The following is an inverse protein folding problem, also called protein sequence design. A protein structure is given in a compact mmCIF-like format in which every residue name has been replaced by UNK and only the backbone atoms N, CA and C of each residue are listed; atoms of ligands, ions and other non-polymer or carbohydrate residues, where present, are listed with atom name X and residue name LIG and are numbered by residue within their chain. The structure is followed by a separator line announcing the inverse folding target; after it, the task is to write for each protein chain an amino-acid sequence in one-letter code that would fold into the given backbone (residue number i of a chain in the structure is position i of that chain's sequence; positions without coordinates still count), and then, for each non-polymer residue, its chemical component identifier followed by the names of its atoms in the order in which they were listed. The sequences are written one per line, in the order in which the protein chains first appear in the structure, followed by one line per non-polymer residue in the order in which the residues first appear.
data_IF_968405183704
#
_entry.id   IF_968405183704
#
_cell.length_a   1.000
_cell.length_b   1.000
_cell.length_c   1.000
_cell.angle_alpha   90.00
_cell.angle_beta   90.00
_cell.angle_gamma   90.00
#
_symmetry.space_group_name_H-M   'P 1'
#
loop_
_entity.id
_entity.type
_entity.pdbx_description
1 polymer ?
#
# COMPACT_ATOMS: atom_id res chain seq x y z
N UNK A 1 1.97 -22.21 -11.63
CA UNK A 1 1.70 -21.34 -10.57
C UNK A 1 1.65 -21.92 -8.86
N UNK A 2 2.85 -21.67 -8.16
CA UNK A 2 2.95 -21.98 -6.79
C UNK A 2 1.56 -21.45 -5.80
N UNK A 3 1.27 -22.27 -5.28
CA UNK A 3 0.08 -21.67 -4.45
C UNK A 3 0.76 -20.90 -2.95
N UNK A 4 1.58 -21.72 -2.79
CA UNK A 4 2.52 -20.14 -2.02
C UNK A 4 2.67 -18.87 -2.23
N UNK A 5 2.93 -18.80 -3.80
CA UNK A 5 2.99 -17.23 -3.75
C UNK A 5 1.64 -16.72 -4.07
N UNK A 6 0.35 -17.10 -4.35
CA UNK A 6 -0.72 -17.00 -4.58
C UNK A 6 -1.35 -16.66 -2.91
N UNK A 7 -1.03 -17.58 -1.76
CA UNK A 7 -1.02 -16.87 -0.92
C UNK A 7 -0.26 -16.05 -0.19
N UNK A 8 1.02 -15.43 -0.63
CA UNK A 8 1.49 -14.39 -0.12
C UNK A 8 1.02 -12.85 -0.78
N UNK A 9 0.58 -12.97 -2.01
CA UNK A 9 0.23 -12.11 -2.42
C UNK A 9 -1.08 -11.44 -1.88
N UNK A 10 -2.13 -12.63 -1.35
CA UNK A 10 -3.44 -12.11 -0.57
C UNK A 10 -3.26 -11.58 0.51
N UNK A 11 -1.85 -11.74 1.13
CA UNK A 11 -1.70 -11.83 2.57
C UNK A 11 -0.99 -10.11 2.87
N UNK A 12 -0.21 -9.68 1.41
CA UNK A 12 0.48 -8.41 1.04
C UNK A 12 -0.43 -7.38 0.84
N UNK A 13 -1.29 -8.09 -0.30
CA UNK A 13 -2.44 -6.77 -0.68
C UNK A 13 -3.60 -6.82 0.71
N UNK A 14 -4.03 -7.77 1.61
CA UNK A 14 -4.88 -7.23 2.75
C UNK A 14 -3.97 -6.52 4.09
N UNK A 15 -2.78 -6.47 3.69
CA UNK A 15 -1.81 -6.18 4.50
C UNK A 15 -2.29 -4.77 3.85
N UNK A 16 -1.50 -4.51 2.28
CA UNK A 16 -1.38 -2.78 2.59
C UNK A 16 -2.57 -2.44 2.60
N UNK A 17 -4.34 -2.91 2.59
CA UNK A 17 -5.38 -2.27 2.10
C UNK A 17 -5.64 -1.94 3.60
N UNK A 18 -5.13 -1.63 4.55
CA UNK A 18 -5.64 -0.87 5.89
C UNK A 18 -5.35 0.32 5.92
N UNK A 19 -5.85 1.20 6.48
CA UNK A 19 -6.05 2.69 6.03
C UNK A 19 -4.54 3.52 6.90
N UNK A 20 -4.20 2.87 7.79
CA UNK A 20 -3.13 3.00 8.73
C UNK A 20 -1.38 2.46 7.91
N UNK A 21 -1.59 1.12 7.54
CA UNK A 21 -0.47 0.87 6.99
C UNK A 21 0.04 1.10 5.44
N UNK A 22 -1.47 1.46 4.48
CA UNK A 22 -1.68 1.83 3.34
C UNK A 22 -0.82 3.53 3.74
N UNK A 23 -1.18 3.83 4.64
CA UNK A 23 -0.21 5.12 4.70
C UNK A 23 1.22 4.85 5.61
N UNK A 24 1.29 3.87 5.97
CA UNK A 24 3.20 3.59 6.61
C UNK A 24 3.77 3.38 4.97
N UNK A 25 3.00 2.58 4.45
CA UNK A 25 3.59 2.38 3.25
C UNK A 25 3.53 3.43 1.83
N UNK A 26 3.09 4.42 1.78
CA UNK A 26 3.17 5.23 1.07
C UNK A 26 4.26 6.87 1.62
N UNK A 27 4.32 6.77 3.28
CA UNK A 27 5.31 7.48 3.92
C UNK A 27 6.38 6.82 3.51
N UNK A 28 6.57 5.66 3.32
CA UNK A 28 8.43 4.58 3.05
C UNK A 28 8.14 4.79 1.43
N UNK A 29 7.83 5.45 1.05
CA UNK A 29 7.76 5.61 -0.67
C UNK A 29 9.35 6.65 -0.98
N UNK A 30 9.12 7.48 0.22
CA UNK A 30 9.62 8.93 0.43
C UNK A 30 11.31 8.58 0.92
N UNK A 31 11.39 8.02 1.21
CA UNK A 31 12.62 7.08 1.97
C UNK A 31 12.66 6.20 3.19
N UNK A 32 13.56 5.60 3.86
CA UNK A 32 13.55 5.04 5.13
C UNK A 32 13.21 5.98 6.29
N UNK A 33 12.29 5.37 7.46
CA UNK A 33 12.02 6.39 8.58
C UNK A 33 12.11 5.17 9.95
N UNK A 34 12.35 6.59 10.70
CA UNK A 34 12.55 5.59 11.94
C UNK A 34 11.12 5.55 12.90
N UNK A 35 11.17 4.97 13.64
CA UNK A 35 9.84 4.88 14.15
C UNK A 35 8.99 6.17 15.23
N UNK A 36 10.19 6.82 15.46
CA UNK A 36 9.38 8.19 15.74
C UNK A 36 9.30 9.56 14.94
N UNK A 37 9.89 8.92 13.47
CA UNK A 37 9.07 9.92 12.29
C UNK A 37 7.71 9.43 11.56
N UNK A 38 7.74 8.02 11.75
CA UNK A 38 6.54 7.19 11.39
C UNK A 38 5.09 7.40 12.21
N UNK A 39 5.54 7.40 13.75
CA UNK A 39 4.39 8.05 14.40
C UNK A 39 4.00 9.30 14.58
N UNK A 40 4.21 10.33 13.89
CA UNK A 40 4.42 11.24 13.61
C UNK A 40 3.54 11.45 12.30
N UNK A 41 4.76 10.97 11.35
CA UNK A 41 3.94 10.82 10.10
C UNK A 41 2.32 10.43 10.08
N UNK A 42 1.96 8.87 10.62
CA UNK A 42 0.93 8.17 10.38
C UNK A 42 -0.24 8.77 11.44
N UNK A 43 0.49 9.42 12.85
CA UNK A 43 -0.53 9.86 13.95
C UNK A 43 -1.22 8.95 14.93
N UNK A 44 -0.43 7.87 15.12
CA UNK A 44 -0.38 6.82 15.85
C UNK A 44 0.49 6.58 17.08
N UNK A 45 -0.45 6.12 18.37
CA UNK A 45 0.40 5.58 19.01
C UNK A 45 1.56 4.73 18.90
N UNK A 46 2.51 4.10 19.83
CA UNK A 46 3.74 3.25 19.64
C UNK A 46 3.05 2.14 19.84
N UNK A 47 1.96 1.18 20.43
CA UNK A 47 1.46 0.12 20.30
C UNK A 47 1.04 -0.23 19.26
N UNK A 48 -0.18 0.84 18.93
CA UNK A 48 -0.55 0.41 17.78
C UNK A 48 0.65 0.71 16.28
N UNK A 49 1.33 1.67 16.42
CA UNK A 49 2.09 1.54 14.85
C UNK A 49 2.93 0.14 15.19
N UNK A 50 3.61 -0.61 16.17
CA UNK A 50 4.15 -1.15 16.54
C UNK A 50 3.55 -2.64 15.67
N UNK A 51 2.28 -2.85 15.81
CA UNK A 51 1.55 -3.88 15.94
C UNK A 51 0.87 -3.75 14.08
N UNK A 52 0.60 -2.61 13.41
CA UNK A 52 0.96 -1.98 12.15
C UNK A 52 2.13 -2.66 11.19
N UNK A 53 3.43 -2.21 11.83
CA UNK A 53 4.94 -2.59 11.28
C UNK A 53 5.10 -4.31 11.54
N UNK A 54 4.84 -4.60 12.12
CA UNK A 54 5.07 -6.40 12.10
C UNK A 54 4.09 -7.04 11.23
N UNK A 55 2.62 -6.39 11.08
CA UNK A 55 1.98 -6.95 9.73
C UNK A 55 2.82 -6.97 8.75
N UNK A 56 3.36 -6.00 8.32
CA UNK A 56 3.64 -5.47 7.24
C UNK A 56 5.21 -6.24 7.00
N UNK A 57 5.91 -6.32 7.97
CA UNK A 57 7.10 -7.25 8.25
C UNK A 57 6.48 -8.55 7.79
N UNK A 58 5.63 -9.11 8.41
CA UNK A 58 5.35 -10.43 8.14
C UNK A 58 4.77 -10.77 6.95
N UNK A 59 4.23 -10.01 6.42
CA UNK A 59 3.54 -9.35 4.61
C UNK A 59 4.71 -9.36 3.89
N UNK A 60 6.05 -9.09 4.18
CA UNK A 60 7.37 -9.08 3.07
C UNK A 60 7.17 -7.79 2.74
N UNK A 61 6.38 -6.90 2.93
CA UNK A 61 5.99 -5.31 2.30
C UNK A 61 6.92 -4.11 2.87
N UNK A 62 7.54 -4.44 3.93
CA UNK A 62 8.90 -3.56 4.62
C UNK A 62 10.01 -4.65 5.34
N UNK A 63 11.04 -3.81 5.52
CA UNK A 63 11.98 -4.56 6.73
C UNK A 63 12.53 -3.38 7.50
N UNK A 64 12.31 -3.81 8.29
CA UNK A 64 13.59 -2.84 9.91
C UNK A 64 15.14 -3.02 9.12
N UNK A 65 15.73 -1.33 9.64
CA UNK A 65 17.34 -1.45 9.34
C UNK A 65 17.35 -1.33 10.77
N UNK A 66 18.10 -1.59 10.56
CA UNK A 66 19.15 -1.13 12.53
C UNK A 66 19.94 -0.10 11.95
N UNK A 67 19.43 1.11 12.04
CA UNK A 67 20.01 2.47 12.18
C UNK A 67 20.70 3.01 13.82
N UNK A 68 21.63 2.71 14.10
CA UNK A 68 21.94 3.41 15.79
C UNK A 68 21.39 3.21 16.85
N UNK A 69 21.85 3.13 17.69
CA UNK A 69 21.76 3.00 19.34
C UNK A 69 20.15 3.23 20.22
N UNK A 70 19.35 3.69 19.41
CA UNK A 70 18.10 4.73 20.13
C UNK A 70 16.50 4.01 19.08
N UNK A 71 16.93 4.18 17.87
CA UNK A 71 15.58 3.86 16.98
C UNK A 71 15.33 2.58 15.99
N UNK A 72 14.32 1.93 16.16
CA UNK A 72 14.17 1.11 14.63
C UNK A 72 13.76 2.51 13.29
N UNK A 73 14.53 1.84 11.97
CA UNK A 73 14.19 2.49 10.84
C UNK A 73 13.59 1.43 10.10
N UNK A 74 12.89 1.59 9.52
CA UNK A 74 11.73 0.55 8.16
C UNK A 74 12.23 1.32 7.25
N UNK A 75 12.04 0.24 5.84
CA UNK A 75 12.34 0.69 4.46
C UNK A 75 11.30 -0.60 3.88
N UNK A 76 11.06 0.08 2.51
CA UNK A 76 9.59 -1.02 1.35
C UNK A 76 10.92 -1.73 0.86
N UNK A 77 10.44 -3.38 0.87
CA UNK A 77 10.70 -4.08 -0.26
C UNK A 77 10.49 -4.26 -1.10
N UNK A 78 11.37 -3.48 -2.09
CA UNK A 78 10.93 -3.49 -3.19
C UNK A 78 11.81 -4.33 -4.36
N UNK A 79 11.27 -5.36 -4.82
CA UNK A 79 12.05 -6.26 -5.51
C UNK A 79 12.17 -6.21 -7.10
N UNK A 80 13.60 -6.36 -7.39
CA UNK A 80 13.80 -5.93 -8.36
C UNK A 80 13.39 -6.75 -9.51
N UNK A 81 12.39 -7.39 -9.97
CA UNK A 81 11.98 -8.43 -10.32
C UNK A 81 10.09 -8.68 -10.09
N UNK A 82 9.67 -7.61 -9.85
CA UNK A 82 8.15 -7.81 -8.88
C UNK A 82 7.31 -8.84 -10.02
N UNK A 83 7.11 -9.95 -9.35
CA UNK A 83 5.56 -11.01 -10.20
C UNK A 83 4.40 -10.57 -10.21
N UNK A 84 4.61 -9.52 -9.14
CA UNK A 84 3.05 -8.97 -8.78
C UNK A 84 3.43 -7.33 -8.51
N UNK A 85 2.48 -5.94 -8.86
CA UNK A 85 2.61 -5.07 -8.47
C UNK A 85 0.82 -4.67 -7.81
N UNK A 86 1.02 -3.90 -6.94
CA UNK A 86 -0.21 -3.73 -6.34
C UNK A 86 -0.51 -1.80 -5.79
N UNK A 87 -1.37 -1.24 -6.58
CA UNK A 87 -1.89 -0.12 -6.32
C UNK A 87 -3.13 0.46 -5.63
N UNK A 88 -3.23 0.85 -4.34
CA UNK A 88 -3.88 1.12 -3.41
C UNK A 88 -4.16 2.61 -3.59
N UNK A 89 -5.28 3.12 -3.80
CA UNK A 89 -6.14 4.08 -3.87
C UNK A 89 -7.19 4.58 -2.77
N UNK A 90 -6.99 5.62 -2.31
CA UNK A 90 -8.01 6.14 -0.83
C UNK A 90 -8.97 7.18 -1.83
N UNK A 91 -9.26 7.38 -1.24
CA UNK A 91 -10.40 8.97 -1.23
C UNK A 91 -9.80 10.65 -1.30
N UNK A 92 -8.58 10.17 -0.42
CA UNK A 92 -8.11 11.32 -0.18
C UNK A 92 -7.10 11.77 -1.86
N UNK A 93 -6.70 10.44 -2.56
CA UNK A 93 -5.79 10.22 -3.51
C UNK A 93 -6.64 10.55 -4.83
N UNK A 94 -8.11 10.31 -4.84
CA UNK A 94 -8.91 10.80 -5.76
C UNK A 94 -9.47 12.51 -5.62
N UNK A 95 -9.65 12.54 -4.77
CA UNK A 95 -9.79 14.45 -4.47
C UNK A 95 -8.47 15.09 -4.87
N UNK A 96 -7.25 14.49 -4.67
CA UNK A 96 -6.24 15.01 -5.05
C UNK A 96 -6.21 15.50 -6.31
N UNK A 97 -6.54 14.50 -7.40
CA UNK A 97 -5.98 14.47 -8.58
C UNK A 97 -7.28 13.75 -9.52
N UNK A 98 -8.94 14.88 -9.04
CA UNK A 98 -9.91 13.90 -9.38
C UNK A 98 -10.00 13.74 -11.42
N UNK A 99 -9.57 14.72 -11.86
CA UNK A 99 -9.38 14.56 -13.18
C UNK A 99 -8.60 13.29 -13.90
N UNK A 100 -7.67 13.34 -13.56
CA UNK A 100 -6.88 11.77 -13.43
C UNK A 100 -7.96 10.58 -13.29
N UNK A 101 -8.38 10.69 -12.11
CA UNK A 101 -8.95 9.52 -11.57
C UNK A 101 -9.82 8.92 -12.55
N UNK A 102 -10.95 10.07 -12.85
CA UNK A 102 -11.93 10.02 -14.04
C UNK A 102 -11.23 9.52 -15.46
N UNK A 103 -10.55 10.04 -15.29
CA UNK A 103 -9.71 9.18 -17.34
C UNK A 103 -9.55 7.85 -16.85
N UNK A 104 -8.80 7.45 -16.06
CA UNK A 104 -8.87 6.29 -14.97
C UNK A 104 -10.25 5.40 -15.26
N UNK A 105 -10.98 5.67 -14.88
CA UNK A 105 -12.68 5.31 -14.55
C UNK A 105 -12.85 4.78 -16.09
N UNK A 106 -12.57 5.90 -16.75
CA UNK A 106 -13.41 5.85 -18.49
C UNK A 106 -12.79 5.26 -19.12
N UNK A 107 -11.25 4.78 -18.99
CA UNK A 107 -10.37 3.72 -19.25
C UNK A 107 -11.11 2.08 -19.29
N UNK A 108 -11.30 2.38 -17.89
CA UNK A 108 -11.84 0.64 -17.50
C UNK A 108 -13.10 0.54 -17.90
N UNK A 109 -14.20 1.34 -18.24
CA UNK A 109 -15.35 1.24 -18.40
C UNK A 109 -15.20 0.76 -20.08
N UNK A 110 -14.09 0.93 -20.90
CA UNK A 110 -14.28 1.03 -21.97
C UNK A 110 -13.46 -0.67 -22.07
N UNK A 111 -12.76 -0.97 -21.04
CA UNK A 111 -12.37 -2.29 -21.19
C UNK A 111 -13.36 -3.43 -21.02
N UNK A 112 -13.80 -3.22 -19.74
CA UNK A 112 -14.86 -4.40 -19.48
C UNK A 112 -16.15 -4.03 -19.78
N UNK A 113 -16.66 -2.92 -21.11
CA UNK A 113 -17.35 -2.84 -21.86
C UNK A 113 -18.85 -2.86 -21.29
N UNK A 114 -18.70 -2.19 -20.02
CA UNK A 114 -19.80 -1.74 -18.77
C UNK A 114 -19.34 -0.58 -17.76
N UNK A 115 -20.39 0.43 -17.60
CA UNK A 115 -20.39 1.24 -16.50
C UNK A 115 -19.58 0.75 -14.43
N UNK A 116 -18.85 1.32 -14.60
CA UNK A 116 -18.97 1.81 -13.15
C UNK A 116 -19.89 2.16 -12.47
N UNK A 117 -20.67 1.52 -11.25
CA UNK A 117 -22.04 1.71 -10.62
C UNK A 117 -21.20 3.02 -9.78
N UNK A 118 -22.12 3.96 -9.52
CA UNK A 118 -21.98 4.86 -8.44
C UNK A 118 -20.50 5.46 -8.11
N UNK A 119 -19.68 6.13 -9.29
CA UNK A 119 -18.39 6.80 -9.35
C UNK A 119 -17.90 7.70 -8.26
N UNK A 120 -19.04 8.58 -7.79
CA UNK A 120 -19.08 8.94 -6.89
C UNK A 120 -18.72 8.91 -5.09
N UNK A 121 -19.10 7.76 -4.89
CA UNK A 121 -19.08 6.55 -4.06
C UNK A 121 -17.47 5.71 -3.92
N UNK A 122 -17.02 5.93 -4.53
CA UNK A 122 -15.36 4.71 -4.51
C UNK A 122 -14.68 5.90 -3.65
N UNK A 123 -14.88 5.09 -1.99
CA UNK A 123 -13.75 5.35 -0.94
C UNK A 123 -12.42 4.87 -1.36
N UNK A 124 -12.61 3.59 -1.79
CA UNK A 124 -10.94 2.82 -1.95
C UNK A 124 -11.25 2.12 -3.38
N UNK A 125 -10.03 1.85 -4.15
CA UNK A 125 -9.50 1.51 -5.33
C UNK A 125 -8.20 0.96 -5.26
N UNK A 126 -8.22 -0.47 -5.32
CA UNK A 126 -7.35 -1.69 -5.98
C UNK A 126 -6.79 -2.15 -7.09
N UNK A 127 -5.61 -1.66 -7.57
CA UNK A 127 -5.11 -2.64 -8.72
C UNK A 127 -3.83 -3.47 -8.23
N UNK A 128 -4.05 -4.36 -9.29
CA UNK A 128 -3.52 -5.70 -9.06
C UNK A 128 -2.93 -5.97 -10.55
N UNK A 129 -1.50 -5.65 -10.53
CA UNK A 129 -0.97 -6.55 -11.79
C UNK A 129 0.17 -7.18 -11.78
N UNK A 130 -0.08 -8.58 -12.48
CA UNK A 130 0.56 -9.83 -12.58
C UNK A 130 1.59 -9.36 -13.49
N UNK A 131 3.06 -9.80 -13.31
CA UNK A 131 3.85 -10.07 -14.20
C UNK A 131 4.19 -11.24 -15.00
N UNK A 132 4.32 -11.90 -16.35
CA UNK A 132 5.09 -13.38 -16.45
C UNK A 132 6.77 -13.06 -16.51
#
# INVERSE_FOLDING_TARGET
MNKGARTYLKSAVKAASHPVRSKILKTLKAGSMSTPDLEEAVGENRYNLYHHLDVLIESDLIHEIRSGKKSKYYQLNTPKKPNVAVFIFTEEDFIKDFTTWNKMLDGLEKIEGGKIPIRGKITQAEIHLSYR
#
